data_IF_007130040809
#
_entry.id   IF_007130040809
#
_cell.length_a   1.000
_cell.length_b   1.000
_cell.length_c   1.000
_cell.angle_alpha   90.00
_cell.angle_beta   90.00
_cell.angle_gamma   90.00
#
_symmetry.space_group_name_H-M   'P 1'
#
loop_
_entity.id
_entity.type
_entity.pdbx_description
1 polymer ?
#
# COMPACT_ATOMS: atom_id res chain seq x y z
N UNK A 1 13.27 49.48 -15.53
CA UNK A 1 11.93 49.13 -15.10
C UNK A 1 11.58 47.46 -15.77
N UNK A 2 11.77 46.68 -14.62
CA UNK A 2 11.68 44.81 -14.99
C UNK A 2 9.69 44.72 -15.01
N UNK A 3 9.42 43.89 -15.74
CA UNK A 3 8.23 43.87 -16.59
C UNK A 3 7.23 42.63 -15.68
N UNK A 4 6.29 43.44 -14.78
CA UNK A 4 5.52 42.67 -14.30
C UNK A 4 5.45 40.98 -14.59
N UNK A 5 5.67 40.18 -13.36
CA UNK A 5 6.21 39.01 -13.30
C UNK A 5 4.70 37.96 -14.26
N UNK A 6 4.97 37.78 -15.40
CA UNK A 6 4.07 36.85 -15.81
C UNK A 6 3.93 35.57 -15.21
N UNK A 7 2.59 35.02 -14.90
CA UNK A 7 2.75 33.94 -13.96
C UNK A 7 3.18 32.42 -14.98
N UNK A 8 3.90 31.85 -14.23
CA UNK A 8 4.93 30.75 -15.27
C UNK A 8 4.17 30.46 -15.73
N UNK A 9 4.34 29.42 -17.37
CA UNK A 9 3.32 28.75 -17.91
C UNK A 9 2.64 27.30 -17.14
N UNK A 10 3.31 26.47 -16.63
CA UNK A 10 2.73 25.76 -15.80
C UNK A 10 2.01 25.30 -15.02
N UNK A 11 1.74 27.02 -14.46
CA UNK A 11 1.10 27.75 -13.69
C UNK A 11 -0.50 27.73 -14.20
N UNK A 12 -0.27 27.99 -15.96
CA UNK A 12 -1.84 28.51 -16.30
C UNK A 12 -2.74 27.27 -16.48
N UNK A 13 -2.07 25.70 -16.33
CA UNK A 13 -2.93 25.06 -17.19
C UNK A 13 -3.96 24.19 -16.06
N UNK A 14 -4.74 23.99 -16.54
CA UNK A 14 -5.63 23.26 -15.46
C UNK A 14 -5.51 22.18 -14.91
N UNK A 15 -6.05 22.07 -14.30
CA UNK A 15 -5.59 20.96 -12.71
C UNK A 15 -5.49 19.82 -13.47
N UNK A 16 -6.61 19.14 -14.32
CA UNK A 16 -6.50 17.78 -14.96
C UNK A 16 -5.31 17.36 -15.66
N UNK A 17 -4.75 18.59 -16.08
CA UNK A 17 -3.46 18.78 -17.36
C UNK A 17 -2.20 18.23 -16.15
N UNK A 18 -2.46 19.57 -15.25
CA UNK A 18 -1.12 19.32 -14.09
C UNK A 18 -0.81 17.64 -13.48
N UNK A 19 -2.43 17.40 -13.43
CA UNK A 19 -2.41 15.93 -12.57
C UNK A 19 -2.00 15.08 -13.45
N UNK A 20 -2.05 14.46 -15.00
CA UNK A 20 -1.45 13.88 -15.96
C UNK A 20 -0.17 14.39 -15.89
N UNK A 21 0.57 15.70 -15.54
CA UNK A 21 2.11 15.72 -15.70
C UNK A 21 2.39 14.67 -14.37
N UNK A 22 1.71 15.29 -13.06
CA UNK A 22 2.28 14.92 -11.69
C UNK A 22 2.34 13.18 -12.17
N UNK A 23 1.32 12.63 -12.87
CA UNK A 23 1.26 11.36 -12.80
C UNK A 23 2.55 10.43 -13.88
N UNK A 24 2.84 11.46 -14.40
CA UNK A 24 3.93 11.01 -15.53
C UNK A 24 5.09 11.00 -14.72
N UNK A 25 5.72 11.94 -13.94
CA UNK A 25 6.71 12.72 -13.47
C UNK A 25 6.96 11.42 -12.28
N UNK A 26 6.43 11.50 -11.52
CA UNK A 26 5.84 10.49 -10.23
C UNK A 26 6.56 9.10 -10.97
N UNK A 27 6.94 9.18 -12.28
CA UNK A 27 7.01 7.50 -13.10
C UNK A 27 5.69 6.78 -12.21
N UNK A 28 4.46 6.64 -12.07
CA UNK A 28 3.44 5.40 -12.07
C UNK A 28 3.72 4.44 -13.24
N UNK A 29 4.47 3.73 -13.38
CA UNK A 29 4.29 3.00 -14.56
C UNK A 29 3.69 2.23 -14.09
N UNK A 30 2.05 1.69 -14.57
CA UNK A 30 1.08 0.61 -13.96
C UNK A 30 1.94 0.01 -13.21
N UNK A 31 2.46 0.40 -12.17
CA UNK A 31 2.45 -0.49 -10.96
C UNK A 31 1.33 -1.21 -10.27
N UNK A 32 -0.11 -0.83 -10.83
CA UNK A 32 -1.07 -2.12 -10.39
C UNK A 32 -1.15 -2.65 -11.57
N UNK A 33 -0.78 -3.48 -12.54
CA UNK A 33 -0.57 -4.03 -13.84
C UNK A 33 0.57 -5.35 -13.99
N UNK A 34 1.63 -5.06 -13.70
CA UNK A 34 2.84 -6.14 -13.36
C UNK A 34 3.30 -6.48 -11.75
N UNK A 35 3.42 -7.82 -11.81
CA UNK A 35 3.86 -8.64 -11.13
C UNK A 35 5.09 -7.99 -10.15
N UNK A 36 5.03 -7.01 -9.30
CA UNK A 36 5.81 -6.60 -8.28
C UNK A 36 6.10 -7.83 -6.96
N UNK A 37 6.86 -8.79 -7.25
CA UNK A 37 7.12 -9.35 -6.13
C UNK A 37 8.45 -8.43 -5.71
N UNK A 38 7.85 -7.64 -3.82
CA UNK A 38 8.40 -7.11 -3.30
C UNK A 38 10.00 -7.82 -3.37
N UNK A 39 10.39 -8.52 -3.67
CA UNK A 39 11.69 -9.55 -3.11
C UNK A 39 12.79 -8.81 -4.48
N UNK A 40 12.30 -8.55 -5.42
CA UNK A 40 13.27 -7.59 -6.05
C UNK A 40 13.66 -5.78 -5.41
N UNK A 41 14.92 -5.75 -4.99
CA UNK A 41 15.31 -4.45 -5.15
C UNK A 41 14.87 -3.43 -5.50
N UNK A 42 15.02 -3.87 -6.75
CA UNK A 42 14.24 -2.44 -7.67
C UNK A 42 12.62 -2.05 -7.39
N UNK A 43 12.08 -2.95 -6.55
CA UNK A 43 10.75 -2.47 -6.25
C UNK A 43 10.62 -1.42 -5.22
N UNK A 44 11.71 -1.42 -4.49
CA UNK A 44 11.43 -0.70 -2.94
C UNK A 44 12.65 0.71 -3.20
N UNK A 45 13.70 0.29 -4.61
CA UNK A 45 14.33 1.77 -5.18
C UNK A 45 13.05 2.88 -5.85
N UNK A 46 12.62 2.02 -6.44
CA UNK A 46 11.32 2.60 -7.57
C UNK A 46 10.03 3.47 -6.17
N UNK A 47 10.15 2.98 -5.39
CA UNK A 47 9.06 3.50 -4.20
C UNK A 47 9.75 4.53 -3.40
N UNK A 48 10.70 4.31 -2.89
CA UNK A 48 11.56 5.30 -2.18
C UNK A 48 11.32 6.78 -3.53
N UNK A 49 11.76 6.62 -4.66
CA UNK A 49 11.97 7.64 -5.90
C UNK A 49 10.27 8.25 -5.93
N UNK A 50 9.42 7.40 -6.26
CA UNK A 50 8.23 7.81 -5.75
C UNK A 50 7.89 8.84 -4.81
N UNK A 51 8.21 8.61 -3.74
CA UNK A 51 7.70 9.15 -2.66
C UNK A 51 8.13 10.73 -2.42
N UNK A 52 9.71 10.37 -3.08
CA UNK A 52 10.60 11.61 -3.06
C UNK A 52 9.92 12.63 -3.81
N UNK A 53 9.81 11.81 -5.14
CA UNK A 53 9.12 13.32 -6.04
C UNK A 53 7.62 13.53 -5.82
N UNK A 54 7.05 12.75 -5.05
CA UNK A 54 5.78 13.36 -4.53
C UNK A 54 5.86 14.17 -3.79
N UNK A 55 6.51 14.02 -2.95
CA UNK A 55 7.17 14.82 -1.55
C UNK A 55 7.64 15.98 -2.12
N UNK A 56 8.46 16.59 -3.23
CA UNK A 56 8.93 17.40 -3.69
C UNK A 56 7.68 18.00 -4.48
N UNK A 57 7.05 17.88 -4.68
CA UNK A 57 5.80 18.03 -6.15
C UNK A 57 4.96 19.00 -4.73
N UNK A 58 4.42 18.36 -3.22
CA UNK A 58 4.05 19.10 -2.63
C UNK A 58 4.49 19.88 -1.89
N UNK A 59 5.61 20.25 -2.03
CA UNK A 59 6.47 21.76 -2.02
C UNK A 59 6.79 22.43 -2.90
N UNK A 60 6.80 22.18 -4.10
CA UNK A 60 6.66 23.27 -5.10
C UNK A 60 6.11 24.78 -4.69
N UNK A 61 4.59 24.30 -5.02
CA UNK A 61 3.84 25.74 -4.66
C UNK A 61 2.29 25.24 -4.05
N UNK A 62 1.59 26.44 -3.26
CA UNK A 62 0.70 26.47 -2.64
C UNK A 62 -0.45 24.90 -4.08
N UNK A 63 -0.62 25.35 -5.50
CA UNK A 63 -1.55 24.88 -6.14
C UNK A 63 -0.94 23.45 -6.29
N UNK A 64 0.35 23.71 -6.12
CA UNK A 64 0.67 21.82 -6.20
C UNK A 64 0.41 20.94 -5.14
N UNK A 65 0.49 21.48 -4.05
CA UNK A 65 0.49 20.45 -2.75
C UNK A 65 -1.29 19.79 -2.56
N UNK A 66 -2.28 20.82 -2.55
CA UNK A 66 -3.85 19.24 -2.74
C UNK A 66 -3.50 18.52 -3.91
N UNK A 67 -2.71 18.70 -5.15
CA UNK A 67 -2.36 17.92 -6.23
C UNK A 67 -1.78 16.82 -5.55
N UNK A 68 -0.80 17.20 -5.33
CA UNK A 68 0.45 16.02 -5.30
C UNK A 68 -0.05 15.47 -3.83
N UNK A 69 -0.45 15.26 -2.96
CA UNK A 69 -1.29 15.28 -1.50
C UNK A 69 -1.64 13.61 -1.67
N UNK A 70 -2.42 13.12 -2.65
CA UNK A 70 -3.18 12.10 -2.77
C UNK A 70 -2.30 11.22 -3.02
N UNK A 71 -1.08 11.50 -3.94
CA UNK A 71 -0.09 10.67 -4.33
C UNK A 71 0.75 10.64 -3.54
N UNK A 72 0.92 11.03 -2.13
CA UNK A 72 1.54 10.50 -0.88
C UNK A 72 1.32 9.29 -0.10
N UNK A 73 -0.55 9.09 -0.37
CA UNK A 73 -1.16 8.35 0.71
C UNK A 73 -1.88 7.69 0.58
N UNK A 74 -1.78 7.40 -1.40
CA UNK A 74 -1.87 6.52 -2.30
C UNK A 74 -1.57 4.83 -1.50
N UNK A 75 -0.21 4.89 -1.52
CA UNK A 75 0.48 3.70 -1.03
C UNK A 75 0.98 3.82 -0.20
N UNK A 76 0.59 2.94 1.27
CA UNK A 76 0.81 3.23 2.52
C UNK A 76 1.56 1.83 2.85
N UNK A 77 3.17 1.90 3.36
CA UNK A 77 3.28 0.60 3.73
C UNK A 77 3.74 0.69 5.48
N UNK A 78 2.85 -0.14 6.08
CA UNK A 78 3.33 -0.68 7.61
C UNK A 78 4.43 -2.06 7.46
N UNK A 79 5.73 -1.92 7.10
CA UNK A 79 6.42 -2.56 7.16
C UNK A 79 6.70 -2.96 8.75
N UNK A 80 7.52 -3.87 9.29
CA UNK A 80 7.77 -4.25 9.99
C UNK A 80 9.80 -4.02 9.90
N UNK A 81 10.33 -3.20 10.49
CA UNK A 81 11.48 -2.77 10.24
C UNK A 81 13.05 -3.53 10.20
N UNK A 82 12.57 -5.43 10.71
CA UNK A 82 13.49 -6.60 10.12
C UNK A 82 14.80 -5.85 10.98
N UNK A 83 16.28 -5.69 10.09
CA UNK A 83 16.96 -6.08 10.78
C UNK A 83 17.29 -4.33 10.02
N UNK A 84 16.75 -2.96 9.39
CA UNK A 84 17.15 -2.10 9.59
C UNK A 84 15.97 -1.07 10.79
N UNK A 85 16.19 -1.56 11.72
CA UNK A 85 15.38 -1.55 12.80
C UNK A 85 14.49 -0.21 12.76
N UNK A 86 15.54 1.50 13.41
CA UNK A 86 15.54 2.41 13.57
C UNK A 86 14.98 3.05 13.41
N UNK A 87 15.21 3.09 11.59
CA UNK A 87 14.44 4.09 10.76
C UNK A 87 13.45 3.82 10.22
N UNK A 88 12.97 2.62 9.98
CA UNK A 88 11.53 2.16 9.74
C UNK A 88 10.41 2.21 10.44
N UNK A 89 10.72 1.88 12.22
CA UNK A 89 10.43 2.19 12.89
C UNK A 89 9.25 3.48 12.90
N UNK A 90 10.67 4.36 13.67
CA UNK A 90 10.16 6.23 13.29
C UNK A 90 8.98 6.71 12.19
N UNK A 91 9.32 5.97 11.05
CA UNK A 91 8.67 6.18 10.06
C UNK A 91 7.39 5.72 10.26
N UNK A 92 6.93 4.70 10.47
CA UNK A 92 5.62 4.05 10.79
C UNK A 92 5.20 4.92 11.71
N UNK A 93 5.71 4.97 12.98
CA UNK A 93 4.96 6.02 13.78
C UNK A 93 4.64 7.29 13.85
N UNK A 94 5.47 8.06 12.87
CA UNK A 94 5.13 9.26 12.42
C UNK A 94 4.07 9.02 11.41
N UNK A 95 4.16 8.11 10.45
CA UNK A 95 2.46 7.93 9.47
C UNK A 95 1.39 7.54 10.14
N UNK A 96 1.90 6.67 11.24
CA UNK A 96 0.65 6.40 11.80
C UNK A 96 0.18 7.84 12.54
N UNK A 97 0.39 8.16 13.13
CA UNK A 97 0.70 9.68 14.17
C UNK A 97 -0.01 10.73 13.07
N UNK A 98 0.01 10.53 11.62
CA UNK A 98 -0.31 11.75 10.99
C UNK A 98 -1.63 11.28 10.13
N UNK A 99 -2.03 9.88 10.19
CA UNK A 99 -2.98 9.27 9.80
C UNK A 99 -4.31 9.49 11.15
N UNK A 100 -3.80 9.36 12.24
CA UNK A 100 -4.42 9.62 13.24
C UNK A 100 -4.60 11.13 13.35
N UNK A 101 -3.69 12.01 13.42
CA UNK A 101 -4.42 13.59 13.26
C UNK A 101 -5.06 13.93 12.25
N UNK A 102 -5.07 13.22 10.85
CA UNK A 102 -5.34 13.86 9.84
C UNK A 102 -6.58 12.99 9.21
N UNK A 103 -7.70 12.49 9.47
CA UNK A 103 -8.44 11.16 8.98
C UNK A 103 -9.05 11.28 7.50
N UNK A 104 -8.79 12.91 6.86
CA UNK A 104 -9.27 12.91 5.59
C UNK A 104 -8.15 12.68 4.36
N UNK A 105 -6.77 12.69 4.98
CA UNK A 105 -5.95 11.58 4.52
C UNK A 105 -6.22 9.95 3.78
N UNK A 106 -6.91 9.11 4.99
CA UNK A 106 -6.97 7.65 5.11
C UNK A 106 -7.85 7.39 3.76
N UNK A 107 -8.24 8.38 3.33
CA UNK A 107 -9.30 8.38 2.36
C UNK A 107 -8.41 7.81 0.85
N UNK A 108 -7.38 8.71 0.70
CA UNK A 108 -5.92 8.56 -0.52
C UNK A 108 -5.50 6.94 -0.43
N UNK A 109 -5.77 6.09 0.13
CA UNK A 109 -5.33 4.81 0.38
C UNK A 109 -5.54 4.33 -0.48
N UNK A 110 -4.91 3.47 -1.78
CA UNK A 110 -5.49 2.30 -2.29
C UNK A 110 -4.69 1.06 -2.36
N UNK A 111 -3.14 1.36 -2.08
CA UNK A 111 -2.57 0.08 -1.56
C UNK A 111 -1.86 0.13 -0.63
N UNK A 112 -2.67 -0.61 0.33
CA UNK A 112 -1.58 -1.35 1.86
C UNK A 112 -1.09 -1.87 1.65
N UNK A 113 0.36 -2.26 2.25
CA UNK A 113 1.37 -2.97 2.06
C UNK A 113 1.97 -3.53 4.11
N UNK A 114 1.15 -4.65 4.45
CA UNK A 114 1.44 -4.43 5.96
C UNK A 114 2.18 -5.83 5.90
N UNK A 115 3.58 -5.70 7.05
CA UNK A 115 4.18 -6.63 7.36
C UNK A 115 3.58 -6.34 8.95
N UNK A 116 2.55 -7.68 8.98
CA UNK A 116 2.01 -8.19 10.32
C UNK A 116 3.06 -8.80 11.26
N UNK A 117 3.32 -8.61 12.36
CA UNK A 117 3.94 -8.98 13.88
C UNK A 117 3.30 -9.50 14.80
N UNK A 118 3.60 -10.03 15.78
CA UNK A 118 2.84 -10.26 17.00
C UNK A 118 3.65 -9.37 18.37
N UNK A 119 4.14 -8.22 17.98
CA UNK A 119 5.14 -6.95 18.48
C UNK A 119 4.02 -6.69 18.89
N UNK A 120 3.62 -5.78 20.22
CA UNK A 120 2.43 -5.55 20.35
C UNK A 120 2.04 -4.17 20.02
N UNK A 121 2.75 -3.36 19.95
CA UNK A 121 2.80 -1.68 19.39
C UNK A 121 2.34 -2.36 18.13
N UNK A 122 3.42 -2.93 17.01
CA UNK A 122 3.31 -2.88 15.91
C UNK A 122 1.95 -3.82 15.35
N UNK A 123 1.55 -4.40 15.95
CA UNK A 123 0.20 -5.15 15.71
C UNK A 123 -0.71 -4.41 15.56
N UNK A 124 -0.41 -3.32 17.09
CA UNK A 124 -1.60 -2.22 17.09
C UNK A 124 -1.77 -1.47 16.06
N UNK A 125 -0.54 -0.83 15.63
CA UNK A 125 -0.63 0.00 14.52
C UNK A 125 -1.28 -0.49 13.33
N UNK A 126 -0.46 -1.61 13.29
CA UNK A 126 -1.07 -2.44 11.54
C UNK A 126 -2.54 -2.83 11.82
N UNK A 127 -3.18 -2.87 13.02
CA UNK A 127 -4.89 -2.90 13.55
C UNK A 127 -5.26 -1.63 13.07
N UNK A 128 -5.12 -0.61 13.54
CA UNK A 128 -5.31 0.63 13.33
C UNK A 128 -5.36 1.14 11.64
N UNK A 129 -4.25 0.72 11.03
CA UNK A 129 -4.27 0.85 10.16
C UNK A 129 -5.61 0.26 8.90
N UNK A 130 -5.39 -0.73 9.14
CA UNK A 130 -6.98 -1.57 9.10
C UNK A 130 -8.32 -0.97 9.13
N UNK A 131 -8.08 -0.59 10.58
CA UNK A 131 -9.26 0.27 10.22
C UNK A 131 -9.74 1.20 9.80
N UNK A 132 -8.75 2.17 9.58
CA UNK A 132 -8.42 3.35 8.89
C UNK A 132 -8.77 3.51 7.49
N UNK A 133 -8.19 2.15 6.60
CA UNK A 133 -7.65 2.30 5.40
C UNK A 133 -8.55 1.65 4.85
N UNK A 134 -10.26 2.00 4.86
CA UNK A 134 -11.22 0.84 4.22
C UNK A 134 -11.38 0.89 2.55
N UNK A 135 -10.93 2.26 2.21
CA UNK A 135 -10.60 2.41 0.94
C UNK A 135 -9.73 1.61 0.07
N UNK A 136 -8.86 0.90 0.50
CA UNK A 136 -7.84 -0.01 0.23
C UNK A 136 -8.37 -0.69 -1.12
N UNK A 137 -8.12 -0.81 -2.32
CA UNK A 137 -8.42 -1.87 -3.31
C UNK A 137 -6.87 -2.54 -3.38
N UNK A 138 -6.03 -3.13 -3.11
CA UNK A 138 -4.31 -3.31 -2.82
C UNK A 138 -4.64 -4.17 -1.89
N UNK A 139 -4.06 -5.50 -0.98
CA UNK A 139 -3.69 -5.44 0.18
C UNK A 139 -2.21 -6.32 -0.39
N UNK A 140 -1.45 -6.16 0.34
CA UNK A 140 -0.58 -6.90 0.16
C UNK A 140 0.35 -7.37 1.75
N UNK A 141 -0.19 -8.66 1.98
CA UNK A 141 -0.17 -8.89 3.36
C UNK A 141 1.00 -10.10 3.30
N UNK A 142 2.09 -9.67 4.16
CA UNK A 142 3.21 -10.60 4.98
C UNK A 142 3.06 -10.81 6.13
N UNK A 143 3.70 -11.84 6.75
CA UNK A 143 3.58 -12.72 8.09
C UNK A 143 4.70 -13.56 8.46
N UNK A 144 5.61 -13.69 9.26
CA UNK A 144 5.92 -14.87 10.05
C UNK A 144 5.52 -15.66 10.49
N UNK A 145 4.60 -15.07 11.40
CA UNK A 145 3.50 -15.60 13.06
C UNK A 145 2.28 -16.55 11.95
N UNK A 146 2.72 -17.16 11.19
CA UNK A 146 1.48 -17.81 10.35
C UNK A 146 0.53 -18.69 11.26
N UNK A 147 1.01 -19.12 12.33
CA UNK A 147 0.63 -20.38 13.49
C UNK A 147 -0.30 -20.04 14.42
N UNK A 148 0.08 -18.08 14.30
CA UNK A 148 -0.72 -17.27 15.79
C UNK A 148 -2.30 -16.74 14.68
N UNK A 149 -3.28 -17.51 16.21
CA UNK A 149 -4.70 -17.13 14.98
C UNK A 149 -5.00 -15.49 15.21
N UNK A 150 -4.32 -14.69 15.89
CA UNK A 150 -4.22 -13.28 16.13
C UNK A 150 -4.20 -12.59 14.30
N UNK A 151 -3.49 -13.28 13.87
CA UNK A 151 -2.63 -12.54 12.63
C UNK A 151 -3.98 -12.87 11.49
N UNK A 152 -4.41 -14.57 11.91
CA UNK A 152 -5.59 -14.44 11.07
C UNK A 152 -6.87 -13.68 10.90
N UNK A 153 -7.40 -13.46 12.27
CA UNK A 153 -8.42 -12.64 12.86
C UNK A 153 -8.22 -11.34 11.95
N UNK A 154 -6.85 -10.63 12.07
CA UNK A 154 -6.73 -9.67 11.89
C UNK A 154 -6.47 -9.57 10.36
N UNK A 155 -5.96 -10.95 9.53
CA UNK A 155 -6.19 -10.62 8.11
C UNK A 155 -7.81 -10.48 7.75
N UNK A 156 -8.82 -11.75 8.32
CA UNK A 156 -9.93 -11.97 8.06
C UNK A 156 -10.83 -10.19 8.25
N UNK A 157 -10.06 -9.38 9.41
CA UNK A 157 -10.97 -8.62 10.17
C UNK A 157 -10.22 -6.69 8.70
N UNK A 158 -9.26 -6.93 8.10
CA UNK A 158 -8.62 -6.67 6.30
C UNK A 158 -10.00 -6.94 5.43
N UNK A 159 -9.87 -7.81 5.36
CA UNK A 159 -10.68 -8.26 4.09
C UNK A 159 -11.92 -8.11 4.11
N UNK A 160 -12.92 -7.96 5.62
CA UNK A 160 -14.00 -7.59 5.52
C UNK A 160 -14.05 -5.80 5.51
N UNK A 161 -13.49 -5.70 5.92
CA UNK A 161 -13.33 -3.44 6.14
C UNK A 161 -12.96 -2.96 4.77
N UNK A 162 -12.32 -3.79 3.97
CA UNK A 162 -12.13 -3.51 2.84
C UNK A 162 -13.16 -3.90 1.62
N UNK A 163 -14.16 -3.40 1.15
CA UNK A 163 -15.15 -3.86 0.70
C UNK A 163 -14.53 -3.63 -0.71
N UNK A 164 -13.85 -2.61 -1.21
CA UNK A 164 -13.50 -2.26 -2.54
C UNK A 164 -11.85 -3.34 -2.75
N UNK A 165 -11.64 -4.33 -1.97
CA UNK A 165 -10.55 -4.86 -2.24
C UNK A 165 -10.31 -5.99 -3.70
N UNK A 166 -9.97 -5.49 -4.91
CA UNK A 166 -9.53 -5.92 -5.69
C UNK A 166 -8.47 -6.94 -5.84
N UNK A 167 -7.39 -7.09 -5.46
CA UNK A 167 -6.03 -7.74 -5.33
C UNK A 167 -5.74 -7.72 -3.79
N UNK A 168 -4.91 -9.22 -3.42
CA UNK A 168 -4.76 -9.64 -2.48
C UNK A 168 -3.33 -10.32 -2.64
N UNK A 169 -2.29 -10.01 -2.48
CA UNK A 169 -0.69 -10.76 -2.46
C UNK A 169 -0.47 -11.23 -0.86
N UNK A 170 -0.34 -12.22 -0.83
CA UNK A 170 -0.29 -13.36 0.02
C UNK A 170 1.32 -13.87 0.42
N UNK A 171 1.78 -13.60 1.02
CA UNK A 171 2.74 -14.78 1.30
C UNK A 171 2.66 -16.40 2.39
N UNK A 172 2.52 -17.34 1.82
CA UNK A 172 1.91 -18.62 2.37
C UNK A 172 3.48 -20.12 2.56
N UNK A 173 3.09 -19.94 3.60
CA UNK A 173 4.49 -21.36 4.47
C UNK A 173 4.36 -22.57 3.67
N UNK A 174 2.86 -22.98 4.12
CA UNK A 174 2.64 -24.34 3.07
C UNK A 174 1.03 -24.45 3.60
N UNK A 175 0.27 -25.91 2.57
CA UNK A 175 -1.15 -26.01 2.12
C UNK A 175 -2.13 -25.69 3.42
N UNK A 176 -1.66 -25.77 4.41
CA UNK A 176 -2.39 -25.59 5.47
C UNK A 176 -2.80 -23.96 5.78
N UNK A 177 -2.09 -22.96 5.79
CA UNK A 177 -2.17 -21.29 5.47
C UNK A 177 -3.11 -21.37 4.07
N UNK A 178 -2.49 -21.69 3.21
CA UNK A 178 -3.90 -21.67 1.85
C UNK A 178 -4.73 -21.96 2.11
N UNK A 179 -5.03 -23.07 2.91
CA UNK A 179 -6.47 -23.44 2.82
C UNK A 179 -7.49 -22.23 3.78
N UNK A 180 -6.45 -21.76 4.98
CA UNK A 180 -7.04 -20.74 5.84
C UNK A 180 -7.35 -19.57 5.06
N UNK A 181 -6.01 -19.22 4.41
CA UNK A 181 -6.23 -18.05 3.52
C UNK A 181 -7.56 -18.23 2.73
N UNK A 182 -7.84 -19.24 1.71
CA UNK A 182 -8.80 -19.48 0.96
C UNK A 182 -10.25 -19.32 1.44
N UNK A 183 -10.57 -19.56 3.18
CA UNK A 183 -11.94 -19.87 3.50
C UNK A 183 -12.07 -18.04 4.19
N UNK A 184 -10.81 -17.40 4.44
CA UNK A 184 -10.79 -16.09 4.48
C UNK A 184 -11.02 -14.92 3.35
N UNK A 185 -10.62 -15.57 2.34
CA UNK A 185 -10.72 -14.61 0.21
C UNK A 185 -12.39 -15.01 0.50
N UNK A 186 -12.93 -16.20 0.70
CA UNK A 186 -14.57 -16.88 0.59
C UNK A 186 -15.04 -15.44 1.04
N UNK A 187 -14.94 -14.57 2.13
CA UNK A 187 -15.51 -13.51 2.85
C UNK A 187 -15.72 -12.14 1.28
N UNK A 188 -14.54 -12.16 0.81
CA UNK A 188 -14.52 -10.94 -0.27
C UNK A 188 -15.30 -10.86 -1.26
N UNK A 189 -16.13 -9.85 -1.65
CA UNK A 189 -16.92 -9.37 -1.95
C UNK A 189 -16.53 -9.08 -3.69
N UNK A 190 -15.03 -8.24 -3.82
CA UNK A 190 -14.38 -7.29 -4.87
C UNK A 190 -13.63 -8.17 -5.70
N UNK A 191 -13.41 -9.59 -4.93
CA UNK A 191 -11.76 -9.94 -5.33
C UNK A 191 -11.78 -10.65 -6.76
N UNK A 192 -10.68 -9.85 -7.43
CA UNK A 192 -10.34 -9.78 -8.58
C UNK A 192 -8.89 -10.97 -9.23
N UNK A 193 -7.90 -10.37 -8.33
CA UNK A 193 -6.72 -11.20 -8.44
C UNK A 193 -6.41 -11.61 -6.64
N UNK A 194 -6.29 -12.83 -6.82
CA UNK A 194 -5.31 -13.10 -5.87
C UNK A 194 -3.84 -13.85 -6.57
N UNK A 195 -2.22 -13.19 -5.71
CA UNK A 195 -1.30 -13.69 -5.93
C UNK A 195 -0.99 -14.40 -4.49
N UNK A 196 -0.25 -15.70 -5.10
CA UNK A 196 0.82 -16.44 -4.43
C UNK A 196 2.22 -15.98 -4.30
N UNK A 197 2.59 -15.54 -3.20
CA UNK A 197 4.38 -16.51 -2.83
C UNK A 197 4.22 -17.23 -1.86
N UNK A 198 5.13 -18.50 -2.67
CA UNK A 198 5.38 -19.40 -1.81
C UNK A 198 6.96 -19.91 -2.10
N UNK A 199 7.73 -19.82 -1.19
CA UNK A 199 9.00 -19.53 -1.24
C UNK A 199 9.46 -21.58 -1.56
N UNK A 200 8.98 -22.22 -1.76
CA UNK A 200 9.11 -23.59 -2.00
C UNK A 200 9.19 -24.40 -3.35
N UNK A 201 7.66 -23.27 -4.32
CA UNK A 201 8.02 -23.85 -5.74
C UNK A 201 7.58 -22.35 -6.42
N UNK A 202 9.41 -22.10 -7.30
CA UNK A 202 8.97 -21.06 -8.03
C UNK A 202 8.18 -20.65 -8.71
N UNK A 203 6.48 -20.84 -8.69
CA UNK A 203 5.64 -20.61 -10.06
C UNK A 203 4.85 -19.11 -8.86
N UNK A 204 4.80 -18.24 -9.27
CA UNK A 204 3.65 -17.73 -8.94
C UNK A 204 2.35 -17.67 -10.22
N UNK A 205 1.43 -18.10 -9.10
CA UNK A 205 0.26 -19.19 -9.54
C UNK A 205 -0.73 -17.75 -9.37
N UNK A 206 -1.42 -17.98 -10.74
CA UNK A 206 -2.86 -17.49 -9.85
C UNK A 206 -3.76 -18.40 -9.52
N UNK A 207 -4.68 -18.11 -8.75
CA UNK A 207 -5.88 -18.69 -7.66
C UNK A 207 -6.23 -19.48 -8.85
N UNK A 208 -6.50 -20.81 -8.55
CA UNK A 208 -7.45 -21.94 -9.03
C UNK A 208 -8.79 -22.25 -7.90
N UNK A 209 -9.96 -21.96 -8.11
CA UNK A 209 -10.95 -22.05 -7.38
C UNK A 209 -11.19 -23.67 -6.49
N UNK A 210 -10.29 -24.57 -7.84
CA UNK A 210 -10.57 -25.85 -7.47
C UNK A 210 -9.93 -26.34 -5.92
N UNK A 211 -9.01 -25.36 -5.79
CA UNK A 211 -8.07 -25.74 -4.12
C UNK A 211 -9.38 -25.25 -3.07
N UNK A 212 -10.74 -25.58 -3.20
CA UNK A 212 -11.70 -25.37 -1.99
C UNK A 212 -12.01 -26.87 -2.12
N UNK A 213 -12.41 -27.93 -3.00
CA UNK A 213 -13.10 -28.58 -2.89
C UNK A 213 -12.13 -29.71 -2.04
#
# INVERSE_FOLDING_TARGET
MARQDDPSPILRLPNELLLQIMSLVLMLPRWSALNMTWNEPTSHLAFIAYVKNASALSRVCRRFRPLAVPFLYTHIFGQNPGTFRVLLEKQLMALHDVLARRPMLRRYCRALYLEVCIYPRYFEIARDLITWLTETRVLYWYTREYKDERVWEMFQDAVTRMPDLERISYFAAGPREISKMAKVLATAKSLKEIAFFCPFRSKVGVWDPSYVS
#
